data_IF_892670223134
#
_entry.id   IF_892670223134
#
_cell.length_a   1.000
_cell.length_b   1.000
_cell.length_c   1.000
_cell.angle_alpha   90.00
_cell.angle_beta   90.00
_cell.angle_gamma   90.00
#
_symmetry.space_group_name_H-M   'P 1'
#
loop_
_entity.id
_entity.type
_entity.pdbx_description
1 polymer ?
#
# COMPACT_ATOMS: atom_id res chain seq x y z
N UNK A 1 -5.23 -3.94 59.18
CA UNK A 1 -4.32 -4.07 57.83
C UNK A 1 -4.27 -3.14 57.13
N UNK A 2 -6.14 -2.92 56.53
CA UNK A 2 -6.42 -2.32 55.18
C UNK A 2 -6.01 -0.93 55.94
N UNK A 3 -6.83 -0.42 56.96
CA UNK A 3 -6.60 1.25 56.89
C UNK A 3 -5.44 2.00 57.02
N UNK A 4 -4.14 1.06 57.19
CA UNK A 4 -2.99 1.71 56.85
C UNK A 4 -2.06 1.55 56.04
N UNK A 5 -2.75 0.68 54.89
CA UNK A 5 -2.48 0.65 53.05
C UNK A 5 -3.14 1.94 52.29
N UNK A 6 -4.52 2.19 53.00
CA UNK A 6 -5.03 3.71 52.65
C UNK A 6 -4.38 5.03 52.95
N UNK A 7 -3.97 5.04 53.71
CA UNK A 7 -3.25 6.16 54.42
C UNK A 7 -1.82 6.56 53.46
N UNK A 8 -1.30 5.07 53.24
CA UNK A 8 0.22 4.97 52.67
C UNK A 8 -0.15 5.14 51.20
N UNK A 9 -1.44 5.15 51.10
CA UNK A 9 -1.25 4.85 49.17
C UNK A 9 -1.69 6.78 48.75
N UNK A 10 -2.63 7.19 50.19
CA UNK A 10 -3.44 8.63 49.60
C UNK A 10 -2.13 9.30 49.92
N UNK A 11 -1.22 8.94 50.77
CA UNK A 11 0.31 9.64 51.10
C UNK A 11 1.00 9.51 49.78
N UNK A 12 1.21 8.57 48.91
CA UNK A 12 2.08 8.93 47.90
C UNK A 12 1.42 9.84 46.61
N UNK A 13 -0.05 9.29 46.57
CA UNK A 13 -0.54 10.04 45.59
C UNK A 13 -0.53 11.90 45.77
N UNK A 14 -0.62 12.04 46.97
CA UNK A 14 -0.15 13.64 47.28
C UNK A 14 1.21 14.14 47.08
N UNK A 15 1.95 13.23 47.35
CA UNK A 15 3.38 13.51 46.60
C UNK A 15 3.98 13.60 45.61
N UNK A 16 2.92 12.55 44.56
CA UNK A 16 3.00 12.54 43.53
C UNK A 16 2.31 13.79 42.33
N UNK A 17 1.26 14.21 43.33
CA UNK A 17 0.82 15.52 42.83
C UNK A 17 2.08 17.25 43.07
N UNK A 18 2.19 16.70 44.32
CA UNK A 18 3.24 17.76 44.56
C UNK A 18 4.36 18.16 43.42
N UNK A 19 5.14 16.87 43.78
CA UNK A 19 5.86 16.66 42.95
C UNK A 19 6.16 17.30 41.43
N UNK A 20 4.92 16.49 41.01
CA UNK A 20 4.27 17.53 39.45
C UNK A 20 4.39 18.83 39.51
N UNK A 21 3.74 19.56 40.63
CA UNK A 21 3.18 20.80 40.40
C UNK A 21 4.70 21.59 40.78
N UNK A 22 5.54 21.41 41.23
CA UNK A 22 6.92 21.62 42.29
C UNK A 22 7.89 21.62 40.63
N UNK A 23 7.49 20.39 39.76
CA UNK A 23 8.05 20.50 38.40
C UNK A 23 7.57 21.32 37.15
N UNK A 24 6.39 21.40 37.33
CA UNK A 24 5.59 22.38 36.94
C UNK A 24 6.19 24.11 37.05
N UNK A 25 6.37 24.09 38.28
CA UNK A 25 6.45 25.69 38.73
C UNK A 25 8.03 25.52 37.99
N UNK A 26 9.30 24.91 38.48
CA UNK A 26 10.36 24.58 37.85
C UNK A 26 10.29 25.33 36.18
N UNK A 27 9.84 24.04 36.05
CA UNK A 27 9.91 24.27 33.97
C UNK A 27 9.15 26.04 33.70
N UNK A 28 8.30 25.90 34.64
CA UNK A 28 7.55 27.55 33.78
C UNK A 28 8.24 28.61 34.04
N UNK A 29 8.78 28.74 35.24
CA UNK A 29 9.73 29.89 36.06
C UNK A 29 10.97 29.81 35.15
N UNK A 30 11.61 28.33 34.50
CA UNK A 30 12.63 28.50 33.87
C UNK A 30 12.69 28.90 32.79
N UNK A 31 11.41 28.28 31.63
CA UNK A 31 11.03 28.95 30.74
C UNK A 31 10.11 30.40 30.43
N UNK A 32 9.66 30.94 31.53
CA UNK A 32 10.08 32.53 32.12
C UNK A 32 10.42 32.93 32.20
N UNK A 33 11.75 33.11 32.03
CA UNK A 33 13.50 33.14 32.44
C UNK A 33 13.85 33.33 30.90
N UNK A 34 14.10 32.26 30.15
CA UNK A 34 14.24 32.29 28.77
C UNK A 34 13.62 33.62 27.84
N UNK A 35 12.13 33.36 27.75
CA UNK A 35 11.26 34.21 27.16
C UNK A 35 11.55 35.35 27.51
N UNK A 36 11.67 36.23 28.81
CA UNK A 36 11.88 37.23 29.28
C UNK A 36 13.37 37.63 28.73
N UNK A 37 14.35 36.65 28.51
CA UNK A 37 15.71 36.97 28.16
C UNK A 37 15.56 37.44 26.50
N UNK A 38 14.97 36.52 25.94
CA UNK A 38 14.66 36.91 24.40
C UNK A 38 13.86 37.98 24.22
N UNK A 39 12.50 38.49 24.62
CA UNK A 39 11.86 39.77 24.52
C UNK A 39 12.75 40.37 25.12
N UNK A 40 13.31 40.88 26.01
CA UNK A 40 15.00 41.90 26.33
C UNK A 40 15.79 41.46 25.62
N UNK A 41 16.35 40.84 25.04
CA UNK A 41 16.93 40.91 23.82
C UNK A 41 16.20 41.44 22.77
N UNK A 42 15.22 41.51 22.41
CA UNK A 42 14.58 41.70 21.07
C UNK A 42 14.31 42.97 21.32
N UNK A 43 13.74 43.59 22.50
CA UNK A 43 13.63 45.37 22.62
C UNK A 43 15.05 46.06 22.70
N UNK A 44 16.03 45.06 22.94
CA UNK A 44 17.44 45.72 22.91
C UNK A 44 18.03 45.71 21.41
N UNK A 45 17.49 45.05 20.55
CA UNK A 45 17.70 45.02 19.10
C UNK A 45 16.53 46.06 18.32
N UNK A 46 15.81 46.76 19.35
CA UNK A 46 14.81 47.67 19.07
C UNK A 46 15.33 48.85 18.77
N UNK A 47 16.32 49.10 19.55
CA UNK A 47 16.99 50.74 19.74
C UNK A 47 18.29 50.55 18.81
N UNK A 48 19.22 49.50 18.26
CA UNK A 48 20.02 49.58 18.06
C UNK A 48 19.55 49.62 16.08
N UNK A 49 17.56 49.62 15.87
CA UNK A 49 17.64 49.13 14.25
C UNK A 49 16.00 50.45 14.51
N UNK A 50 16.37 51.19 15.09
CA UNK A 50 15.20 52.79 15.07
C UNK A 50 15.50 53.60 13.73
N UNK A 51 16.21 53.07 12.70
CA UNK A 51 16.53 53.60 11.47
C UNK A 51 16.44 52.83 10.11
N UNK A 52 15.85 51.56 10.42
CA UNK A 52 16.02 50.67 9.37
C UNK A 52 13.92 50.91 8.94
N UNK A 53 13.53 50.70 8.07
CA UNK A 53 12.74 50.70 7.31
C UNK A 53 11.20 49.89 7.53
N UNK A 54 10.09 50.19 7.35
CA UNK A 54 8.75 49.41 8.01
C UNK A 54 8.76 48.16 7.38
N UNK A 55 8.91 47.44 6.44
CA UNK A 55 9.39 46.05 6.11
C UNK A 55 9.82 44.92 7.23
N UNK A 56 10.53 45.90 8.25
CA UNK A 56 11.44 44.87 9.37
C UNK A 56 10.38 44.35 10.69
N UNK A 57 9.84 45.88 10.88
CA UNK A 57 8.45 46.05 11.64
C UNK A 57 7.72 44.93 11.53
N UNK A 58 6.98 45.11 10.21
CA UNK A 58 5.95 44.29 9.76
C UNK A 58 6.07 42.53 10.19
N UNK A 59 7.45 41.96 9.91
CA UNK A 59 7.86 40.66 9.79
C UNK A 59 7.89 40.91 11.69
N UNK A 60 8.35 41.33 12.48
CA UNK A 60 8.77 41.11 14.14
C UNK A 60 7.28 41.13 14.63
N UNK A 61 6.21 41.50 13.95
CA UNK A 61 4.58 42.04 14.28
C UNK A 61 3.91 40.35 14.02
N UNK A 62 4.60 39.95 13.43
CA UNK A 62 4.12 38.05 12.65
C UNK A 62 4.72 37.09 13.74
N UNK A 63 5.56 37.07 13.99
CA UNK A 63 6.51 35.78 14.85
C UNK A 63 5.68 36.36 16.04
N UNK A 64 5.63 37.72 16.74
CA UNK A 64 4.81 37.61 17.98
C UNK A 64 3.66 37.37 17.86
N UNK A 65 2.44 37.07 16.51
CA UNK A 65 1.57 36.61 16.77
C UNK A 65 1.75 35.14 16.29
N UNK A 66 2.73 34.27 15.59
CA UNK A 66 2.57 32.90 15.39
C UNK A 66 2.91 32.34 16.89
N UNK A 67 3.88 32.87 17.93
CA UNK A 67 4.21 32.51 19.10
C UNK A 67 3.09 32.44 20.10
N UNK A 68 2.33 33.53 19.90
CA UNK A 68 0.88 33.53 20.99
C UNK A 68 -0.30 32.52 20.53
N UNK A 69 -0.08 32.06 19.04
CA UNK A 69 -0.99 30.93 18.27
C UNK A 69 -0.71 29.80 18.69
N UNK A 70 0.86 29.73 19.33
CA UNK A 70 1.29 28.30 19.20
C UNK A 70 1.05 28.02 21.01
N UNK A 71 1.10 28.75 21.79
CA UNK A 71 0.76 28.84 23.22
C UNK A 71 -0.53 28.51 23.59
N UNK A 72 -1.97 29.33 22.83
CA UNK A 72 -2.92 28.80 22.88
C UNK A 72 -3.58 27.53 22.75
N UNK A 73 -2.84 26.45 21.46
CA UNK A 73 -2.82 25.35 20.91
C UNK A 73 -2.56 24.19 22.01
N UNK A 74 -1.00 24.75 22.60
CA UNK A 74 -0.31 23.83 23.97
C UNK A 74 -1.34 23.88 25.45
N UNK A 75 -1.59 25.02 25.41
CA UNK A 75 -2.91 24.73 26.73
C UNK A 75 -4.07 24.32 26.68
N UNK A 76 -4.46 24.22 25.26
CA UNK A 76 -5.87 23.04 24.97
C UNK A 76 -5.59 21.96 25.15
N UNK A 77 -4.53 21.63 24.69
CA UNK A 77 -4.02 20.10 24.37
C UNK A 77 -3.63 19.29 26.44
N UNK A 78 -3.20 20.27 26.71
CA UNK A 78 -3.32 19.75 27.77
C UNK A 78 -4.45 19.85 29.13
N UNK A 79 -5.40 20.58 28.28
CA UNK A 79 -6.83 20.41 29.12
C UNK A 79 -7.64 18.92 29.34
N UNK A 80 -7.23 18.60 27.63
CA UNK A 80 -7.63 17.09 27.69
C UNK A 80 -7.04 16.42 28.27
N UNK A 81 -5.74 16.00 28.71
CA UNK A 81 -4.72 15.33 29.02
C UNK A 81 -5.41 14.96 30.54
N UNK A 82 -6.03 15.91 31.28
CA UNK A 82 -6.40 16.00 32.73
C UNK A 82 -7.98 15.33 33.19
N UNK A 83 -8.97 15.12 31.89
CA UNK A 83 -10.03 15.03 32.07
C UNK A 83 -9.93 13.63 31.39
N UNK A 84 -9.21 13.13 30.78
CA UNK A 84 -9.10 11.40 30.17
C UNK A 84 -8.06 11.03 31.48
N UNK A 85 -7.06 11.25 32.45
CA UNK A 85 -6.69 10.60 33.15
C UNK A 85 -7.81 10.51 34.93
N UNK A 86 -8.71 11.57 34.58
CA UNK A 86 -10.17 11.27 35.93
C UNK A 86 -11.06 10.70 35.38
N UNK A 87 -11.41 10.19 33.87
CA UNK A 87 -12.21 9.00 33.98
C UNK A 87 -12.00 7.81 34.09
N UNK A 88 -10.53 7.49 33.60
CA UNK A 88 -10.02 6.54 33.77
C UNK A 88 -9.43 5.69 35.08
N UNK A 89 -9.50 6.47 35.78
CA UNK A 89 -9.63 6.20 37.37
C UNK A 89 -10.74 5.64 37.86
N UNK A 90 -12.08 6.70 37.77
CA UNK A 90 -13.68 6.11 38.45
C UNK A 90 -14.04 4.80 37.43
N UNK A 91 -13.65 4.88 35.64
CA UNK A 91 -14.18 3.38 35.37
C UNK A 91 -13.54 2.24 36.02
N UNK A 92 -12.09 2.18 35.73
CA UNK A 92 -11.09 0.65 36.67
C UNK A 92 -11.73 1.03 38.23
N UNK A 93 -12.90 1.83 39.38
CA UNK A 93 -13.19 1.53 40.46
C UNK A 93 -14.37 1.00 40.34
N UNK A 94 -15.22 0.92 39.20
CA UNK A 94 -16.43 0.63 39.16
C UNK A 94 -16.07 -0.95 38.49
N UNK A 95 -15.10 -1.65 37.37
CA UNK A 95 -14.73 -2.14 37.22
C UNK A 95 -14.34 -3.61 38.44
N UNK A 96 -13.45 -2.74 39.17
CA UNK A 96 -12.89 -3.56 40.69
C UNK A 96 -14.31 -4.20 41.12
N UNK A 97 -15.49 -3.41 41.09
CA UNK A 97 -16.94 -3.46 42.31
C UNK A 97 -17.62 -4.48 41.33
N UNK A 98 -17.62 -4.81 39.83
CA UNK A 98 -18.30 -6.00 39.04
C UNK A 98 -17.52 -7.12 39.13
N UNK A 99 -16.39 -7.58 39.31
CA UNK A 99 -15.44 -8.72 39.30
C UNK A 99 -15.86 -9.91 40.43
N UNK A 100 -16.63 -9.26 41.48
CA UNK A 100 -16.68 -9.67 42.31
C UNK A 100 -18.24 -10.48 42.77
N UNK A 101 -18.67 -10.36 41.63
CA UNK A 101 -20.24 -10.59 41.51
C UNK A 101 -20.24 -11.81 40.27
N UNK A 102 -18.93 -12.27 39.87
CA UNK A 102 -19.43 -12.86 38.40
C UNK A 102 -18.09 -14.32 38.31
N UNK A 103 -18.34 -14.78 39.45
CA UNK A 103 -17.40 -16.49 39.30
C UNK A 103 -18.74 -17.14 38.97
N UNK A 104 -18.63 -17.55 37.12
CA UNK A 104 -19.63 -18.88 36.69
C UNK A 104 -19.44 -18.83 35.27
N UNK A 105 -18.44 -18.87 34.49
CA UNK A 105 -18.56 -19.57 32.92
C UNK A 105 -16.99 -18.79 32.44
N UNK A 106 -16.14 -20.09 32.50
CA UNK A 106 -14.92 -19.36 31.32
C UNK A 106 -15.27 -19.92 29.48
N UNK A 107 -15.68 -18.94 28.97
CA UNK A 107 -15.90 -18.35 27.61
C UNK A 107 -14.80 -17.79 27.28
N UNK A 108 -13.74 -19.26 26.80
CA UNK A 108 -12.68 -18.84 25.84
C UNK A 108 -13.06 -17.78 24.66
N UNK A 109 -11.84 -16.79 24.76
CA UNK A 109 -11.90 -15.86 23.96
C UNK A 109 -11.41 -15.97 22.53
N UNK A 110 -12.34 -16.65 22.07
CA UNK A 110 -11.77 -17.07 20.25
C UNK A 110 -11.78 -15.77 19.94
N UNK A 111 -10.42 -15.20 19.82
CA UNK A 111 -9.65 -14.40 18.82
C UNK A 111 -10.65 -14.53 17.25
N UNK A 112 -11.27 -14.00 17.06
CA UNK A 112 -12.41 -14.08 15.58
C UNK A 112 -11.08 -13.87 13.95
N UNK A 113 -10.34 -14.72 13.82
CA UNK A 113 -9.40 -14.65 12.64
C UNK A 113 -10.47 -14.70 11.59
N UNK A 114 -10.14 -13.56 10.80
CA UNK A 114 -10.46 -13.74 9.24
C UNK A 114 -9.92 -14.36 9.13
N UNK A 115 -11.03 -14.95 7.69
CA UNK A 115 -10.21 -15.86 6.83
C UNK A 115 -9.18 -16.13 6.76
N UNK A 116 -8.33 -17.57 6.40
CA UNK A 116 -6.49 -17.41 6.64
C UNK A 116 -6.43 -17.44 5.04
N UNK A 117 -5.66 -16.23 5.10
CA UNK A 117 -4.91 -16.27 3.20
C UNK A 117 -4.59 -17.37 2.92
N UNK A 118 -4.77 -17.88 2.18
CA UNK A 118 -4.30 -19.19 1.33
C UNK A 118 -2.73 -18.53 0.70
N UNK A 119 -2.98 -17.43 -0.46
CA UNK A 119 -1.87 -17.63 -0.59
C UNK A 119 -2.06 -15.63 -1.45
N UNK A 120 -1.11 -15.04 -1.69
CA UNK A 120 -1.23 -13.81 -1.77
C UNK A 120 -0.59 -13.58 -4.08
N UNK A 121 -1.25 -12.74 -4.60
CA UNK A 121 -0.92 -12.49 -5.98
C UNK A 121 -0.90 -11.42 -6.19
N UNK A 122 -0.04 -11.01 -7.32
CA UNK A 122 1.05 -9.45 -7.54
C UNK A 122 0.21 -9.82 -8.89
N UNK A 123 -0.71 -8.67 -9.64
CA UNK A 123 -0.86 -8.21 -10.99
C UNK A 123 -0.51 -7.32 -11.43
N UNK A 124 0.50 -6.97 -12.43
CA UNK A 124 1.35 -5.68 -13.16
C UNK A 124 2.00 -5.77 -13.76
N UNK A 125 2.60 -5.01 -14.72
CA UNK A 125 3.27 -5.20 -15.96
C UNK A 125 4.61 -5.41 -15.42
N UNK A 126 5.81 -4.63 -16.08
CA UNK A 126 7.04 -5.15 -15.92
C UNK A 126 7.88 -4.58 -14.37
N UNK A 127 7.04 -3.54 -13.92
CA UNK A 127 7.69 -3.48 -12.19
C UNK A 127 7.28 -4.41 -11.33
N UNK A 128 5.92 -5.20 -11.66
CA UNK A 128 5.79 -6.34 -10.91
C UNK A 128 6.57 -7.85 -11.56
N UNK A 129 6.92 -7.90 -12.94
CA UNK A 129 7.61 -8.70 -13.33
C UNK A 129 8.79 -8.73 -13.51
N UNK A 130 9.51 -7.56 -12.45
CA UNK A 130 11.27 -7.10 -12.22
C UNK A 130 11.77 -7.03 -13.12
N UNK A 131 11.49 -6.76 -14.19
CA UNK A 131 12.15 -5.89 -15.16
C UNK A 131 13.78 -5.32 -14.91
N UNK A 132 14.79 -4.98 -15.33
CA UNK A 132 16.20 -4.50 -14.61
C UNK A 132 16.47 -4.95 -12.83
N UNK A 133 15.76 -5.60 -12.60
CA UNK A 133 16.28 -6.60 -11.12
C UNK A 133 16.92 -7.17 -11.10
N UNK A 134 17.98 -7.71 -12.15
CA UNK A 134 19.31 -8.88 -11.75
C UNK A 134 18.47 -10.03 -11.52
N UNK A 135 17.09 -10.24 -11.48
CA UNK A 135 16.63 -11.77 -11.18
C UNK A 135 16.28 -11.47 -9.70
N UNK A 136 16.03 -10.26 -8.98
CA UNK A 136 15.16 -9.69 -8.35
C UNK A 136 14.03 -9.27 -8.50
N UNK A 137 12.70 -9.77 -7.80
CA UNK A 137 11.55 -9.16 -7.60
C UNK A 137 10.83 -8.98 -6.70
N UNK A 138 9.74 -7.81 -6.66
CA UNK A 138 9.19 -7.38 -5.27
C UNK A 138 8.28 -8.93 -4.83
N UNK A 139 7.95 -9.79 -5.61
CA UNK A 139 6.84 -11.23 -5.01
C UNK A 139 7.95 -11.72 -3.98
N UNK A 140 9.69 -12.28 -5.10
CA UNK A 140 10.08 -13.18 -4.51
C UNK A 140 10.49 -12.95 -3.30
N UNK A 141 11.05 -11.68 -3.23
CA UNK A 141 11.29 -10.74 -1.93
C UNK A 141 10.21 -11.11 -0.66
N UNK A 142 8.95 -10.48 -1.24
CA UNK A 142 7.95 -10.39 0.14
C UNK A 142 8.08 -12.03 0.67
N UNK A 143 7.69 -12.96 0.04
CA UNK A 143 7.92 -14.37 0.12
C UNK A 143 9.07 -14.71 0.81
N UNK A 144 10.34 -14.27 0.40
CA UNK A 144 11.44 -14.75 1.73
C UNK A 144 11.38 -13.63 2.78
N UNK A 145 10.72 -12.88 2.90
CA UNK A 145 10.70 -11.88 4.25
C UNK A 145 9.38 -12.46 5.26
N UNK A 146 8.46 -12.77 4.58
CA UNK A 146 7.43 -13.98 5.42
C UNK A 146 7.96 -14.93 5.47
N UNK A 147 8.77 -15.60 5.12
CA UNK A 147 9.36 -17.13 5.26
C UNK A 147 10.33 -17.04 6.37
N UNK A 148 10.94 -15.85 6.69
CA UNK A 148 12.04 -16.03 7.53
C UNK A 148 11.16 -15.60 8.87
N UNK A 149 9.82 -15.02 8.47
CA UNK A 149 9.19 -14.72 9.85
C UNK A 149 8.00 -15.68 10.02
N UNK A 150 8.57 -16.75 9.62
CA UNK A 150 7.80 -18.15 9.18
C UNK A 150 6.29 -18.53 9.18
N UNK A 151 5.93 -17.66 8.22
CA UNK A 151 4.91 -17.58 7.51
C UNK A 151 5.03 -18.10 5.93
N UNK A 152 4.38 -19.04 5.67
CA UNK A 152 4.87 -20.18 4.80
C UNK A 152 3.55 -20.25 3.53
N UNK A 153 3.03 -19.09 2.84
CA UNK A 153 2.36 -18.89 1.98
C UNK A 153 2.63 -18.66 0.92
N UNK A 154 1.93 -19.25 -0.38
CA UNK A 154 2.44 -19.02 -2.14
C UNK A 154 2.39 -17.31 -1.94
N UNK A 155 3.19 -16.57 -2.76
CA UNK A 155 3.24 -15.35 -3.32
C UNK A 155 3.39 -15.47 -4.88
N UNK A 156 2.23 -15.15 -5.43
CA UNK A 156 2.49 -15.30 -7.23
C UNK A 156 2.94 -13.82 -8.08
N UNK A 157 3.55 -14.09 -9.04
CA UNK A 157 4.03 -13.06 -9.80
C UNK A 157 3.46 -13.35 -11.07
N UNK A 158 2.65 -12.29 -11.06
CA UNK A 158 1.39 -12.11 -12.59
C UNK A 158 1.88 -10.85 -13.21
N UNK A 159 3.08 -10.54 -13.26
CA UNK A 159 3.30 -9.02 -13.94
C UNK A 159 3.87 -9.61 -15.73
N UNK A 160 3.63 -8.73 -16.42
CA UNK A 160 4.08 -9.25 -17.80
C UNK A 160 4.51 -7.65 -18.19
N UNK A 161 5.71 -7.57 -19.03
CA UNK A 161 6.15 -6.79 -19.38
C UNK A 161 5.63 -6.06 -21.12
N UNK A 162 5.48 -4.81 -20.35
CA UNK A 162 4.39 -3.81 -21.51
C UNK A 162 2.87 -4.24 -21.47
N UNK A 163 2.27 -4.79 -20.95
CA UNK A 163 0.94 -4.32 -20.34
C UNK A 163 0.35 -3.01 -20.33
N UNK A 164 -0.82 -2.74 -20.50
CA UNK A 164 -1.38 -1.56 -19.90
C UNK A 164 -2.52 -2.22 -18.94
N UNK A 165 -3.41 -0.99 -18.29
CA UNK A 165 -3.90 -0.63 -17.34
C UNK A 165 -5.50 -1.93 -17.51
N UNK A 166 -6.01 -1.95 -19.01
CA UNK A 166 -7.35 -2.89 -19.04
C UNK A 166 -6.92 -4.26 -19.68
N UNK A 167 -5.45 -4.42 -19.79
CA UNK A 167 -4.86 -5.37 -19.92
C UNK A 167 -4.16 -6.28 -18.73
N UNK A 168 -3.89 -5.94 -18.16
CA UNK A 168 -3.75 -6.76 -15.99
C UNK A 168 -5.38 -6.58 -16.03
N UNK A 169 -6.21 -5.82 -16.32
CA UNK A 169 -7.48 -5.48 -15.74
C UNK A 169 -8.13 -7.32 -16.54
N UNK A 170 -7.99 -7.34 -17.93
CA UNK A 170 -8.43 -8.73 -18.48
C UNK A 170 -7.96 -10.08 -17.19
N UNK A 171 -6.78 -10.23 -17.57
CA UNK A 171 -6.02 -11.21 -17.16
C UNK A 171 -6.50 -11.44 -15.60
N UNK A 172 -6.82 -10.37 -14.40
CA UNK A 172 -7.53 -10.37 -13.39
C UNK A 172 -8.13 -10.71 -13.04
N UNK A 173 -9.20 -11.11 -14.26
CA UNK A 173 -10.44 -11.32 -14.53
C UNK A 173 -11.72 -9.86 -13.98
N UNK A 174 -10.96 -9.18 -14.08
CA UNK A 174 -11.96 -7.38 -13.71
C UNK A 174 -12.18 -7.15 -15.24
N UNK A 175 -11.54 -7.40 -15.82
CA UNK A 175 -12.89 -7.29 -17.74
C UNK A 175 -12.92 -8.34 -18.11
N UNK A 176 -13.82 -8.44 -18.75
CA UNK A 176 -14.22 -9.51 -19.74
C UNK A 176 -13.76 -9.44 -20.80
N UNK A 177 -13.17 -10.86 -21.31
CA UNK A 177 -12.33 -11.12 -22.55
C UNK A 177 -13.59 -11.90 -23.35
N UNK A 178 -13.71 -11.76 -24.63
CA UNK A 178 -14.61 -12.02 -25.47
C UNK A 178 -14.47 -12.45 -27.11
N UNK A 179 -14.29 -13.07 -27.42
CA UNK A 179 -14.17 -13.64 -29.26
C UNK A 179 -14.74 -12.73 -29.43
N UNK A 180 -13.75 -11.99 -30.77
CA UNK A 180 -13.99 -10.75 -31.44
C UNK A 180 -14.97 -11.30 -32.56
N UNK A 181 -14.22 -12.55 -33.47
CA UNK A 181 -14.76 -13.37 -34.36
C UNK A 181 -15.10 -14.44 -34.46
N UNK A 182 -16.52 -14.91 -35.10
CA UNK A 182 -17.08 -16.31 -34.98
C UNK A 182 -15.71 -17.37 -35.45
N UNK A 183 -15.48 -18.56 -34.73
CA UNK A 183 -14.72 -19.43 -35.28
C UNK A 183 -14.98 -20.82 -34.78
N UNK A 184 -14.27 -21.91 -35.38
CA UNK A 184 -14.73 -23.72 -35.23
C UNK A 184 -13.78 -23.98 -34.22
N UNK A 185 -14.05 -24.38 -33.08
CA UNK A 185 -12.65 -25.53 -32.23
C UNK A 185 -12.93 -26.25 -32.88
N UNK A 186 -11.89 -27.05 -33.68
CA UNK A 186 -11.72 -28.44 -34.24
C UNK A 186 -11.49 -29.46 -33.38
N UNK A 187 -12.34 -30.83 -33.79
CA UNK A 187 -12.53 -32.08 -33.06
C UNK A 187 -11.36 -32.24 -32.53
N UNK A 188 -9.94 -32.43 -33.22
CA UNK A 188 -8.55 -32.29 -32.78
C UNK A 188 -7.95 -31.43 -31.54
N UNK A 189 -7.07 -31.94 -31.40
CA UNK A 189 -5.79 -30.74 -30.47
C UNK A 189 -4.63 -30.04 -31.41
N UNK A 190 -5.53 -29.47 -31.84
CA UNK A 190 -4.54 -28.43 -33.19
C UNK A 190 -5.23 -26.94 -33.26
N UNK A 191 -4.15 -26.26 -33.42
CA UNK A 191 -4.26 -24.68 -33.43
C UNK A 191 -5.15 -24.34 -34.13
N UNK A 192 -6.40 -23.29 -33.48
CA UNK A 192 -7.25 -22.57 -34.65
C UNK A 192 -6.87 -21.21 -33.97
N UNK A 193 -7.13 -19.96 -35.13
CA UNK A 193 -6.68 -18.79 -35.24
C UNK A 193 -8.16 -18.15 -34.36
N UNK A 194 -7.61 -17.17 -32.87
CA UNK A 194 -8.33 -16.59 -32.42
C UNK A 194 -8.16 -15.12 -31.95
N UNK A 195 -9.14 -14.36 -32.42
CA UNK A 195 -9.24 -13.21 -32.21
C UNK A 195 -10.36 -12.43 -31.25
N UNK A 196 -9.75 -11.86 -30.40
CA UNK A 196 -10.40 -11.64 -28.61
C UNK A 196 -10.75 -9.95 -28.66
N UNK A 197 -11.11 -9.06 -27.54
CA UNK A 197 -12.15 -8.12 -27.44
C UNK A 197 -12.10 -8.27 -25.73
N UNK A 198 -12.10 -7.19 -25.36
CA UNK A 198 -12.76 -6.90 -23.99
C UNK A 198 -14.87 -6.89 -24.55
N UNK A 199 -15.58 -6.75 -23.61
CA UNK A 199 -16.77 -6.86 -23.44
C UNK A 199 -17.56 -5.82 -23.71
N UNK A 200 -16.66 -4.92 -24.50
CA UNK A 200 -17.21 -3.34 -24.92
C UNK A 200 -16.61 -3.24 -26.17
N UNK A 201 -15.47 -4.12 -27.03
CA UNK A 201 -14.69 -3.69 -28.26
C UNK A 201 -13.72 -3.32 -28.37
N UNK A 202 -12.97 -3.25 -26.80
CA UNK A 202 -11.93 -2.65 -26.85
C UNK A 202 -10.47 -4.08 -27.47
N UNK A 203 -9.77 -3.70 -28.38
CA UNK A 203 -8.80 -4.69 -28.75
C UNK A 203 -7.95 -4.65 -27.23
N UNK A 204 -7.26 -5.78 -26.93
CA UNK A 204 -6.26 -6.69 -25.71
C UNK A 204 -5.25 -6.96 -26.47
N UNK A 205 -3.84 -6.64 -25.89
CA UNK A 205 -3.07 -6.94 -26.52
C UNK A 205 -2.06 -7.89 -25.39
N UNK A 206 -3.20 -9.32 -24.77
CA UNK A 206 -2.35 -10.12 -23.76
C UNK A 206 -1.33 -10.93 -24.14
N UNK A 207 -0.37 -10.82 -23.19
CA UNK A 207 0.79 -11.63 -23.56
C UNK A 207 0.70 -13.36 -22.76
N UNK A 208 0.94 -14.00 -23.84
CA UNK A 208 0.22 -15.79 -24.19
C UNK A 208 1.71 -16.09 -23.84
N UNK A 209 2.57 -15.64 -22.56
CA UNK A 209 4.21 -16.19 -22.34
C UNK A 209 4.23 -16.85 -20.98
N UNK A 210 4.30 -17.62 -20.66
CA UNK A 210 4.24 -17.99 -19.35
C UNK A 210 2.95 -18.28 -18.45
N UNK A 211 3.17 -18.36 -17.10
CA UNK A 211 1.93 -18.45 -16.37
C UNK A 211 1.60 -16.82 -15.99
N UNK A 212 0.66 -16.08 -16.27
CA UNK A 212 0.38 -14.48 -16.10
C UNK A 212 -0.75 -14.76 -16.01
N UNK A 213 -1.95 -15.40 -15.40
CA UNK A 213 -2.87 -15.64 -15.30
C UNK A 213 -3.93 -16.10 -16.49
N UNK A 214 -2.97 -16.40 -17.98
CA UNK A 214 -3.73 -16.52 -18.70
C UNK A 214 -3.41 -18.19 -19.17
N UNK A 215 -2.71 -18.87 -18.46
CA UNK A 215 -2.12 -19.91 -19.16
C UNK A 215 -2.99 -21.32 -19.22
N UNK A 216 -4.34 -21.52 -19.24
CA UNK A 216 -5.08 -21.95 -19.07
C UNK A 216 -6.79 -21.23 -19.54
N UNK A 217 -7.38 -21.35 -20.61
CA UNK A 217 -8.55 -21.05 -20.76
C UNK A 217 -9.87 -21.71 -20.99
N UNK A 218 -10.67 -21.28 -20.88
CA UNK A 218 -12.09 -21.91 -21.32
C UNK A 218 -12.75 -21.22 -22.18
N UNK A 219 -13.59 -21.83 -23.25
CA UNK A 219 -14.39 -21.06 -24.49
C UNK A 219 -15.62 -21.84 -24.89
N UNK A 220 -16.60 -21.69 -24.61
CA UNK A 220 -17.75 -22.11 -24.60
C UNK A 220 -17.79 -23.87 -24.18
N UNK A 221 -17.23 -24.13 -22.76
CA UNK A 221 -16.74 -25.16 -22.06
C UNK A 221 -15.82 -26.14 -22.72
N UNK A 222 -14.99 -25.50 -23.62
CA UNK A 222 -13.96 -26.42 -24.01
C UNK A 222 -12.96 -25.58 -23.39
N UNK A 223 -12.18 -26.59 -22.96
CA UNK A 223 -10.47 -26.14 -22.03
C UNK A 223 -9.65 -25.80 -23.30
N UNK A 224 -8.54 -25.14 -22.88
CA UNK A 224 -7.21 -25.07 -24.02
C UNK A 224 -6.16 -24.45 -23.77
N UNK A 225 -5.56 -23.53 -24.34
CA UNK A 225 -4.86 -23.00 -24.21
C UNK A 225 -3.98 -21.72 -25.41
N UNK A 226 -4.33 -20.51 -24.49
CA UNK A 226 -3.80 -19.73 -26.11
C UNK A 226 -2.43 -19.31 -25.95
N UNK A 227 -2.30 -19.25 -27.86
CA UNK A 227 -0.45 -18.98 -27.97
C UNK A 227 -0.70 -17.77 -28.29
N UNK A 228 0.39 -17.31 -29.14
CA UNK A 228 0.66 -16.28 -29.62
C UNK A 228 1.68 -15.91 -30.46
N UNK A 229 1.41 -16.23 -31.78
CA UNK A 229 2.91 -16.52 -33.07
C UNK A 229 3.19 -14.76 -33.45
N UNK A 230 4.11 -14.23 -33.26
CA UNK A 230 4.81 -12.80 -33.81
C UNK A 230 4.78 -12.70 -35.04
N UNK A 231 4.34 -11.77 -35.44
CA UNK A 231 4.74 -11.48 -36.90
C UNK A 231 5.84 -10.83 -37.22
N UNK A 232 7.19 -11.82 -37.89
CA UNK A 232 8.76 -11.59 -37.92
C UNK A 232 8.86 -9.89 -38.09
N UNK A 233 7.98 -9.57 -39.41
CA UNK A 233 8.27 -8.56 -40.04
C UNK A 233 7.64 -7.04 -38.85
N UNK A 234 6.57 -7.75 -38.05
CA UNK A 234 5.94 -6.77 -37.29
C UNK A 234 6.49 -6.13 -36.00
N UNK A 235 5.83 -5.18 -35.19
CA UNK A 235 5.70 -4.72 -33.81
C UNK A 235 5.59 -5.92 -32.78
N UNK A 236 6.04 -5.62 -31.74
CA UNK A 236 6.15 -6.58 -30.49
C UNK A 236 4.52 -7.03 -29.81
N UNK A 237 3.74 -6.77 -30.95
CA UNK A 237 2.54 -7.26 -30.33
C UNK A 237 1.31 -7.22 -32.04
N UNK A 238 2.52 -7.10 -32.73
CA UNK A 238 1.79 -7.40 -34.41
C UNK A 238 1.82 -9.17 -34.61
N UNK A 239 0.81 -9.91 -34.47
CA UNK A 239 1.08 -11.63 -34.94
C UNK A 239 -0.55 -11.82 -34.66
N UNK A 240 -0.37 -13.40 -34.43
CA UNK A 240 -1.87 -13.81 -34.63
C UNK A 240 -2.13 -14.70 -33.26
N UNK A 241 -3.11 -14.38 -32.03
CA UNK A 241 -3.76 -15.71 -31.20
C UNK A 241 -4.27 -16.90 -32.11
N UNK A 242 -3.67 -17.99 -31.55
CA UNK A 242 -4.14 -19.01 -31.39
C UNK A 242 -5.13 -19.90 -30.45
N UNK A 243 -6.00 -20.78 -30.78
CA UNK A 243 -6.76 -21.36 -29.21
C UNK A 243 -6.14 -23.09 -29.57
N UNK A 244 -5.77 -23.94 -28.80
CA UNK A 244 -5.33 -25.25 -28.86
C UNK A 244 -6.43 -25.80 -27.57
N UNK A 245 -7.29 -26.72 -27.88
CA UNK A 245 -7.97 -27.44 -27.04
C UNK A 245 -7.29 -28.77 -25.79
N UNK A 246 -7.19 -28.97 -25.01
CA UNK A 246 -6.28 -29.87 -24.07
C UNK A 246 -6.92 -31.31 -24.19
N UNK A 247 -8.10 -31.26 -24.86
CA UNK A 247 -8.23 -32.90 -25.36
C UNK A 247 -9.57 -32.90 -26.55
N UNK A 248 -8.87 -33.93 -27.13
CA UNK A 248 -10.11 -34.22 -28.47
C UNK A 248 -11.43 -34.66 -27.79
N UNK A 249 -12.05 -34.11 -28.86
CA UNK A 249 -13.63 -34.08 -28.77
C UNK A 249 -14.42 -33.79 -29.90
N UNK A 250 -15.52 -33.46 -29.23
CA UNK A 250 -16.60 -33.22 -31.11
C UNK A 250 -15.91 -31.50 -31.75
N UNK A 251 -16.10 -31.12 -32.17
CA UNK A 251 -16.38 -30.24 -33.10
C UNK A 251 -17.19 -29.27 -32.63
N UNK A 252 -16.72 -27.62 -32.36
CA UNK A 252 -17.87 -26.69 -31.38
C UNK A 252 -17.43 -25.40 -32.68
N UNK A 253 -18.44 -24.93 -32.45
CA UNK A 253 -19.00 -23.51 -33.45
C UNK A 253 -19.17 -22.41 -32.08
N UNK A 254 -18.36 -21.28 -31.92
CA UNK A 254 -18.08 -20.39 -31.00
C UNK A 254 -18.57 -19.19 -31.79
N UNK A 255 -19.32 -18.56 -31.15
CA UNK A 255 -20.00 -17.21 -32.05
C UNK A 255 -19.07 -16.30 -31.26
N UNK A 256 -18.73 -15.10 -31.65
CA UNK A 256 -18.52 -13.22 -31.33
C UNK A 256 -19.23 -13.06 -29.97
N UNK A 257 -18.84 -12.66 -29.12
CA UNK A 257 -19.27 -12.38 -28.01
C UNK A 257 -19.00 -13.64 -27.02
N UNK A 258 -18.46 -14.76 -27.33
CA UNK A 258 -18.57 -15.78 -26.64
C UNK A 258 -17.29 -15.83 -25.40
N UNK A 259 -17.61 -15.65 -23.89
CA UNK A 259 -16.62 -15.44 -23.16
C UNK A 259 -15.46 -16.65 -22.88
N UNK A 260 -14.20 -15.84 -22.71
CA UNK A 260 -13.13 -16.44 -22.79
C UNK A 260 -12.78 -16.44 -21.30
N UNK A 261 -12.95 -17.26 -20.84
CA UNK A 261 -12.48 -17.48 -19.29
C UNK A 261 -11.24 -17.86 -19.08
N UNK A 262 -10.34 -17.39 -18.43
CA UNK A 262 -9.03 -17.23 -17.93
C UNK A 262 -8.79 -17.85 -16.46
N UNK A 263 -7.60 -18.65 -16.43
CA UNK A 263 -7.50 -19.17 -14.91
C UNK A 263 -7.13 -18.06 -13.93
N UNK A 264 -6.66 -17.12 -14.75
CA UNK A 264 -6.49 -16.01 -13.33
C UNK A 264 -7.73 -15.11 -12.98
N UNK A 265 -8.73 -15.60 -13.61
CA UNK A 265 -10.24 -14.89 -13.64
C UNK A 265 -10.91 -15.41 -12.26
N UNK A 266 -10.49 -17.09 -12.20
CA UNK A 266 -11.09 -18.13 -11.11
C UNK A 266 -9.89 -18.61 -10.18
N UNK A 267 -9.12 -19.17 -10.40
CA UNK A 267 -8.25 -19.65 -9.51
C UNK A 267 -7.75 -19.35 -8.44
N UNK A 268 -7.82 -17.56 -8.24
CA UNK A 268 -7.24 -16.89 -7.13
C UNK A 268 -8.09 -16.09 -6.14
N UNK A 269 -9.00 -16.55 -6.64
CA UNK A 269 -9.99 -15.62 -5.47
C UNK A 269 -10.07 -15.44 -4.48
N UNK A 270 -9.46 -16.79 -3.19
CA UNK A 270 -9.40 -16.94 -1.96
C UNK A 270 -8.04 -15.45 -1.97
N UNK A 271 -6.63 -15.85 -2.77
CA UNK A 271 -5.41 -15.00 -2.14
C UNK A 271 -6.15 -13.45 -2.03
N UNK A 272 -4.94 -12.89 -1.70
CA UNK A 272 -4.72 -11.29 -1.42
C UNK A 272 -4.00 -10.82 -2.64
N UNK A 273 -4.92 -10.10 -3.35
CA UNK A 273 -4.12 -9.12 -4.52
C UNK A 273 -3.47 -8.15 -3.76
N UNK A 274 -2.45 -8.05 -4.26
CA UNK A 274 -1.50 -7.07 -4.29
C UNK A 274 -1.19 -5.99 -6.39
N UNK A 275 -1.84 -5.12 -6.48
CA UNK A 275 -2.37 -4.84 -7.60
C UNK A 275 -1.04 -3.42 -8.05
N UNK A 276 -0.19 -4.02 -9.11
CA UNK A 276 0.75 -2.48 -9.57
C UNK A 276 -0.19 -2.37 -10.39
N UNK A 277 -0.28 -1.51 -10.93
CA UNK A 277 -1.13 -1.20 -12.21
C UNK A 277 -0.85 0.49 -12.74
N UNK A 278 -0.88 0.44 -14.18
CA UNK A 278 -1.18 2.03 -14.87
C UNK A 278 0.43 2.48 -15.40
N UNK A 279 1.57 1.91 -15.45
CA UNK A 279 2.83 2.58 -15.66
C UNK A 279 2.88 2.71 -17.15
N UNK A 280 1.70 1.45 -17.91
CA UNK A 280 1.75 1.65 -19.64
C UNK A 280 0.19 2.62 -19.46
N UNK A 281 -0.34 3.50 -19.09
CA UNK A 281 -1.11 4.13 -19.33
C UNK A 281 -2.71 3.17 -19.78
N UNK A 282 -3.45 3.34 -20.36
CA UNK A 282 -5.01 2.85 -20.82
C UNK A 282 -5.85 3.53 -19.77
N UNK A 283 -5.58 3.93 -18.78
CA UNK A 283 -6.23 5.09 -18.33
C UNK A 283 -6.50 6.82 -17.97
N UNK A 284 -7.06 7.63 -18.40
CA UNK A 284 -7.91 8.76 -19.00
C UNK A 284 -8.10 10.10 -17.81
N UNK A 285 -7.82 9.19 -16.19
CA UNK A 285 -7.92 10.14 -15.27
C UNK A 285 -7.74 9.26 -13.62
N UNK A 286 -7.10 9.67 -12.76
CA UNK A 286 -7.21 9.06 -11.63
C UNK A 286 -8.30 8.19 -11.00
N UNK A 287 -9.58 8.51 -11.33
CA UNK A 287 -11.10 7.77 -11.33
C UNK A 287 -10.91 6.74 -12.12
N UNK A 288 -10.53 6.69 -13.38
CA UNK A 288 -10.70 5.72 -14.36
C UNK A 288 -9.51 4.43 -13.49
N UNK A 289 -8.61 4.78 -13.36
CA UNK A 289 -7.64 3.48 -12.63
C UNK A 289 -8.33 2.94 -11.62
N UNK A 290 -8.97 3.91 -10.55
CA UNK A 290 -9.82 3.23 -9.42
C UNK A 290 -10.78 2.36 -9.85
N UNK A 291 -11.77 2.93 -11.15
CA UNK A 291 -12.82 1.65 -11.37
C UNK A 291 -11.90 0.47 -12.17
N UNK A 292 -10.93 0.65 -12.81
CA UNK A 292 -10.06 -0.49 -13.02
C UNK A 292 -9.33 -1.01 -12.24
N UNK A 293 -9.43 -0.83 -11.07
CA UNK A 293 -8.69 -1.41 -9.84
C UNK A 293 -9.82 -2.12 -9.20
N UNK A 294 -10.62 -1.28 -8.99
CA UNK A 294 -11.89 -1.92 -8.47
C UNK A 294 -12.41 -2.97 -8.57
N UNK A 295 -12.90 -2.93 -10.13
CA UNK A 295 -13.38 -4.03 -11.33
C UNK A 295 -12.59 -5.25 -11.03
N UNK A 296 -11.10 -5.70 -10.52
CA UNK A 296 -9.84 -6.78 -10.46
C UNK A 296 -10.29 -7.22 -9.10
N UNK A 297 -10.82 -5.94 -7.69
CA UNK A 297 -11.02 -6.63 -6.18
C UNK A 297 -12.60 -7.02 -6.40
N UNK A 298 -13.53 -6.40 -7.06
CA UNK A 298 -14.57 -7.17 -7.24
C UNK A 298 -14.71 -8.70 -7.58
N UNK A 299 -14.20 -9.17 -8.28
CA UNK A 299 -13.68 -10.82 -8.58
C UNK A 299 -12.88 -11.65 -7.39
N UNK A 300 -13.13 -10.59 -6.44
CA UNK A 300 -12.45 -12.08 -5.15
C UNK A 300 -13.29 -12.62 -4.08
N UNK A 301 -13.27 -13.17 -2.93
CA UNK A 301 -14.36 -13.72 -2.20
C UNK A 301 -14.08 -12.47 -1.12
N UNK A 302 -13.43 -11.73 -0.60
CA UNK A 302 -12.95 -11.03 0.03
C UNK A 302 -12.79 -9.74 -0.84
N UNK A 303 -13.44 -8.29 -1.31
CA UNK A 303 -12.95 -7.58 -1.62
C UNK A 303 -12.34 -6.27 -0.84
N UNK A 304 -12.34 -6.55 0.57
CA UNK A 304 -12.05 -6.03 1.58
C UNK A 304 -10.69 -5.79 1.92
N UNK A 305 -10.12 -6.97 1.63
CA UNK A 305 -8.32 -7.11 1.74
C UNK A 305 -7.58 -7.29 0.53
N UNK A 306 -6.94 -6.16 0.13
CA UNK A 306 -6.28 -6.20 -0.58
C UNK A 306 -4.81 -4.76 -0.91
N UNK A 307 -4.15 -4.75 -1.75
CA UNK A 307 -3.22 -3.90 -1.37
C UNK A 307 -2.90 -3.17 -3.18
N UNK A 308 -2.79 -1.55 -3.31
CA UNK A 308 -2.49 -0.70 -4.12
C UNK A 308 -1.51 -0.73 -3.91
N UNK A 309 -0.51 -0.42 -5.22
CA UNK A 309 1.03 -0.45 -5.35
C UNK A 309 0.62 1.36 -6.02
N UNK A 310 1.66 2.11 -5.53
CA UNK A 310 1.60 3.11 -6.70
C UNK A 310 2.68 3.56 -7.02
N UNK A 311 2.57 4.06 -8.67
CA UNK A 311 3.81 3.94 -9.39
C UNK A 311 4.95 4.59 -8.39
N UNK A 312 6.42 4.38 -9.45
CA UNK A 312 7.77 4.40 -9.02
C UNK A 312 8.42 6.07 -9.64
N UNK A 313 7.89 6.00 -10.74
CA UNK A 313 8.05 6.69 -11.58
C UNK A 313 7.18 8.00 -11.58
N UNK A 314 8.07 9.37 -12.25
CA UNK A 314 7.82 10.82 -11.91
C UNK A 314 8.27 11.31 -10.60
N UNK A 315 7.91 12.55 -10.29
CA UNK A 315 8.25 13.29 -9.58
C UNK A 315 7.08 13.34 -8.24
N UNK A 316 7.02 13.77 -7.17
CA UNK A 316 6.15 14.56 -6.34
C UNK A 316 4.93 15.47 -7.01
N UNK A 317 5.68 16.09 -7.80
CA UNK A 317 4.15 17.02 -8.80
C UNK A 317 3.56 16.58 -9.49
N UNK A 318 4.71 15.73 -10.41
CA UNK A 318 4.25 15.02 -11.82
C UNK A 318 2.68 13.69 -11.13
N UNK A 319 2.97 13.13 -9.59
CA UNK A 319 1.90 12.19 -8.99
C UNK A 319 1.19 12.88 -8.42
N UNK A 320 0.84 14.28 -8.12
CA UNK A 320 0.19 14.66 -7.27
C UNK A 320 -1.33 13.97 -7.26
N UNK A 321 -2.07 14.70 -8.27
CA UNK A 321 -2.91 14.26 -8.07
C UNK A 321 -3.60 13.17 -8.57
N UNK A 322 -2.55 12.49 -9.02
CA UNK A 322 -2.71 10.60 -8.92
C UNK A 322 -2.62 10.04 -7.50
N UNK A 323 -1.76 10.47 -6.83
CA UNK A 323 -1.43 9.88 -5.39
C UNK A 323 -2.70 10.52 -4.28
N UNK A 324 -3.00 11.62 -4.46
CA UNK A 324 -4.05 12.48 -3.41
C UNK A 324 -5.23 11.60 -3.73
N UNK A 325 -5.59 11.15 -5.01
CA UNK A 325 -6.88 9.97 -5.36
C UNK A 325 -6.61 8.89 -4.70
N UNK A 326 -5.57 8.40 -5.30
CA UNK A 326 -5.69 7.09 -4.62
C UNK A 326 -5.68 7.08 -3.08
N UNK A 327 -5.21 7.71 -2.27
CA UNK A 327 -4.98 7.82 -0.61
C UNK A 327 -6.40 7.68 -0.63
N UNK A 328 -6.95 8.98 -0.99
CA UNK A 328 -8.40 9.35 -0.26
C UNK A 328 -9.37 7.59 -1.01
N UNK A 329 -9.20 6.88 -1.92
CA UNK A 329 -9.95 6.03 -1.73
C UNK A 329 -9.76 4.71 -1.71
N UNK A 330 -8.21 4.62 -1.23
CA UNK A 330 -8.04 3.45 -0.92
C UNK A 330 -7.43 3.40 0.83
N UNK A 331 -7.06 4.75 1.65
CA UNK A 331 -6.37 4.59 2.41
C UNK A 331 -5.20 3.90 2.91
N UNK A 332 -5.38 3.09 4.04
CA UNK A 332 -4.23 2.43 4.44
C UNK A 332 -3.71 1.38 3.77
N UNK A 333 -5.18 0.66 2.56
CA UNK A 333 -4.82 0.23 1.57
C UNK A 333 -4.02 0.58 0.54
N UNK A 334 -3.57 1.42 0.03
CA UNK A 334 -2.59 2.17 -0.79
C UNK A 334 -1.42 2.29 -0.47
N UNK A 335 -0.25 2.02 -1.27
CA UNK A 335 1.73 1.87 -0.84
C UNK A 335 2.06 3.06 -1.91
N UNK A 336 2.10 4.17 -1.45
CA UNK A 336 2.35 5.28 -2.36
C UNK A 336 4.44 4.82 -2.40
N UNK A 337 4.56 4.16 -3.14
CA UNK A 337 5.88 3.88 -3.27
C UNK A 337 7.26 4.62 -3.89
N UNK A 338 6.34 5.86 -4.59
CA UNK A 338 7.32 6.72 -4.62
C UNK A 338 7.31 7.40 -3.89
N UNK A 339 6.74 7.71 -3.02
CA UNK A 339 6.85 8.91 -1.83
C UNK A 339 8.15 7.99 -0.66
N UNK A 340 7.28 6.87 -0.75
CA UNK A 340 8.09 5.85 0.33
C UNK A 340 9.35 5.91 0.09
N UNK A 341 9.61 5.70 -1.36
CA UNK A 341 10.95 5.14 -2.20
C UNK A 341 11.96 6.49 -2.78
N UNK A 342 11.47 8.04 -2.30
CA UNK A 342 12.29 8.84 -2.04
C UNK A 342 12.25 9.67 -1.08
N UNK A 343 11.89 9.26 -0.06
CA UNK A 343 11.75 10.03 0.96
C UNK A 343 13.52 9.48 2.12
N UNK A 344 13.43 9.80 3.58
CA UNK A 344 14.97 9.61 4.38
C UNK A 344 14.87 8.28 4.38
N UNK A 345 13.43 7.31 4.21
CA UNK A 345 13.56 5.87 4.38
C UNK A 345 14.73 5.21 3.59
N UNK A 346 15.16 5.93 1.92
CA UNK A 346 16.04 5.45 1.51
C UNK A 346 17.45 4.67 2.09
N UNK A 347 18.15 5.34 2.99
CA UNK A 347 18.79 4.99 4.07
C UNK A 347 18.61 4.08 4.79
N UNK A 348 17.46 3.36 4.59
CA UNK A 348 17.34 2.21 5.35
C UNK A 348 17.70 0.81 4.76
N UNK A 349 17.81 1.00 3.62
CA UNK A 349 17.87 0.17 2.49
C UNK A 349 18.71 -0.52 2.10
N UNK A 350 20.25 -0.05 2.73
CA UNK A 350 21.45 -0.45 2.63
C UNK A 350 22.06 -0.09 1.53
N UNK A 351 22.13 0.91 1.09
CA UNK A 351 22.03 1.00 -0.15
C UNK A 351 23.02 2.60 -0.23
N UNK A 352 24.14 3.03 -1.02
CA UNK A 352 24.52 4.20 -1.00
C UNK A 352 24.16 5.50 -1.89
N UNK A 353 23.63 6.75 -1.28
CA UNK A 353 23.04 7.44 -1.37
C UNK A 353 24.08 8.59 -1.96
N UNK A 354 24.24 8.87 -3.14
CA UNK A 354 24.87 9.88 -3.74
C UNK A 354 24.58 11.60 -3.71
N UNK A 355 25.10 12.10 -4.00
CA UNK A 355 24.81 13.79 -3.45
C UNK A 355 23.55 14.20 -5.13
N UNK A 356 23.35 13.25 -6.51
CA UNK A 356 23.31 13.16 -7.28
C UNK A 356 21.77 12.64 -6.47
N UNK A 357 21.62 11.51 -6.13
CA UNK A 357 20.20 10.54 -5.24
C UNK A 357 19.51 11.62 -4.75
N UNK A 358 20.71 12.56 -3.91
CA UNK A 358 19.77 13.47 -2.53
C UNK A 358 18.80 14.75 -3.86
N UNK A 359 19.06 14.93 -5.08
CA UNK A 359 18.82 15.92 -5.84
C UNK A 359 17.01 15.76 -6.45
N UNK A 360 17.59 13.69 -6.78
CA UNK A 360 16.47 13.28 -7.35
C UNK A 360 15.20 13.59 -6.43
N UNK A 361 15.75 13.00 -4.91
CA UNK A 361 14.65 12.80 -3.77
C UNK A 361 14.08 14.29 -2.95
N UNK A 362 15.21 15.47 -3.21
CA UNK A 362 14.47 16.63 -3.20
C UNK A 362 13.33 17.09 -4.17
N UNK A 363 12.88 16.18 -5.67
CA UNK A 363 12.04 16.49 -6.07
C UNK A 363 11.00 15.74 -5.81
N UNK A 364 11.12 14.76 -5.14
CA UNK A 364 10.09 13.16 -4.82
C UNK A 364 10.42 12.19 -6.06
N UNK A 365 11.69 12.08 -6.62
CA UNK A 365 11.56 11.14 -7.42
C UNK A 365 12.67 9.91 -7.14
N UNK A 366 12.31 8.43 -7.36
CA UNK A 366 13.15 7.95 -6.63
C UNK A 366 14.14 7.48 -7.50
N UNK A 367 15.38 7.52 -6.01
CA UNK A 367 16.44 7.80 -6.66
C UNK A 367 17.52 6.84 -7.38
N UNK A 368 18.29 6.96 -8.37
CA UNK A 368 18.82 6.01 -9.17
C UNK A 368 20.02 4.91 -8.61
N UNK A 369 20.07 5.43 -7.10
CA UNK A 369 20.58 4.00 -6.08
C UNK A 369 19.60 3.17 -5.91
N UNK A 370 17.99 3.39 -6.19
CA UNK A 370 17.32 2.31 -6.15
C UNK A 370 16.56 1.90 -7.39
N UNK A 371 17.21 2.69 -8.71
CA UNK A 371 16.26 2.63 -10.35
C UNK A 371 17.68 1.88 -11.37
N UNK A 372 17.22 1.21 -11.96
CA UNK A 372 18.07 0.67 -13.42
C UNK A 372 17.90 1.88 -14.49
N UNK A 373 16.60 2.85 -14.72
CA UNK A 373 16.10 3.03 -15.93
C UNK A 373 14.96 4.58 -15.07
N UNK A 374 14.62 4.87 -16.46
CA UNK A 374 13.65 5.94 -16.32
C UNK A 374 12.19 5.29 -15.69
N UNK A 375 11.96 4.20 -15.95
CA UNK A 375 10.77 3.21 -15.03
C UNK A 375 11.32 2.00 -14.31
N UNK A 376 12.32 1.52 -14.50
CA UNK A 376 12.49 0.57 -13.43
C UNK A 376 13.05 0.12 -12.77
N UNK A 377 13.08 -0.47 -11.55
CA UNK A 377 13.92 -0.44 -9.79
C UNK A 377 14.65 -1.46 -10.26
N UNK A 378 15.90 -1.03 -9.83
CA UNK A 378 17.07 -2.44 -9.97
C UNK A 378 17.42 -3.26 -8.99
N UNK A 379 17.57 -4.15 -8.32
CA UNK A 379 17.43 -5.39 -7.37
C UNK A 379 17.41 -4.59 -6.39
N UNK A 380 18.52 -3.87 -5.44
CA UNK A 380 18.28 -3.00 -4.21
C UNK A 380 16.75 -2.24 -3.93
N UNK A 381 16.02 -1.72 -5.47
CA UNK A 381 14.54 -0.86 -5.19
C UNK A 381 13.70 -1.87 -5.20
N UNK A 382 14.05 -3.26 -5.82
CA UNK A 382 12.92 -4.53 -5.99
C UNK A 382 12.61 -5.13 -4.31
N UNK A 383 14.18 -5.05 -3.73
CA UNK A 383 14.13 -5.37 -2.20
C UNK A 383 13.66 -4.41 -1.16
N UNK A 384 13.82 -3.30 -1.81
CA UNK A 384 13.16 -1.83 -0.92
C UNK A 384 11.67 -1.61 -1.08
N UNK A 385 11.34 -2.08 -2.21
CA UNK A 385 9.81 -2.33 -2.63
C UNK A 385 8.69 -3.56 -1.84
N UNK A 386 9.86 -4.74 -2.15
CA UNK A 386 8.96 -5.59 -1.19
C UNK A 386 9.04 -5.64 0.77
N UNK A 387 10.12 -4.45 1.36
CA UNK A 387 10.35 -4.60 2.97
C UNK A 387 8.91 -3.96 3.31
N UNK A 388 8.96 -2.74 2.15
CA UNK A 388 7.69 -1.49 2.45
C UNK A 388 5.90 -2.06 1.93
N UNK A 389 6.28 -3.25 1.10
CA UNK A 389 4.58 -4.30 1.45
C UNK A 389 4.62 -5.33 2.41
N UNK A 390 5.58 -5.42 2.49
CA UNK A 390 5.94 -6.48 3.90
C UNK A 390 5.31 -5.61 5.14
N UNK A 391 5.85 -5.05 4.95
CA UNK A 391 5.31 -4.26 6.32
C UNK A 391 3.59 -3.05 6.19
N UNK A 392 3.56 -2.56 5.13
CA UNK A 392 2.38 -2.53 5.02
C UNK A 392 1.16 -3.78 5.44
N UNK A 393 1.72 -4.82 5.23
CA UNK A 393 0.75 -6.03 5.78
C UNK A 393 0.89 -6.13 6.53
N UNK A 394 1.87 -5.97 7.56
CA UNK A 394 1.96 -6.21 8.87
C UNK A 394 0.92 -5.22 9.64
N UNK A 395 0.91 -4.10 9.37
CA UNK A 395 -0.06 -3.10 9.87
C UNK A 395 -0.90 -3.15 10.08
N UNK A 396 -1.40 -3.72 8.32
CA UNK A 396 -3.07 -3.81 7.99
C UNK A 396 -3.50 -5.30 8.83
N UNK A 397 -2.57 -5.88 9.37
CA UNK A 397 -2.80 -7.57 10.09
C UNK A 397 -3.09 -8.26 9.07
N UNK A 398 -3.04 -8.51 7.86
CA UNK A 398 -3.28 -9.11 6.92
C UNK A 398 -2.70 -9.98 7.07
N UNK A 399 -1.63 -10.46 7.39
CA UNK A 399 -0.03 -11.36 7.59
C UNK A 399 -0.05 -11.07 9.66
N UNK A 400 -0.02 -12.38 10.25
CA UNK A 400 0.24 -12.34 11.90
C UNK A 400 1.16 -13.84 11.90
N UNK A 401 2.05 -13.74 13.28
CA UNK A 401 2.92 -14.51 13.62
C UNK A 401 2.21 -15.36 14.60
N UNK A 402 1.93 -16.28 14.38
CA UNK A 402 1.42 -17.37 15.81
C UNK A 402 2.61 -17.15 16.61
N UNK A 403 2.49 -16.85 18.13
CA UNK A 403 3.68 -16.83 18.63
C UNK A 403 3.30 -18.67 19.30
N UNK A 404 4.26 -19.26 18.25
CA UNK A 404 4.28 -20.24 18.98
C UNK A 404 5.12 -20.81 20.92
N UNK A 405 3.95 -20.46 21.69
CA UNK A 405 4.63 -20.55 22.83
C UNK A 405 5.33 -22.29 23.28
N UNK A 406 6.23 -22.14 23.18
CA UNK A 406 7.15 -23.57 23.54
C UNK A 406 6.65 -24.25 24.54
N UNK A 407 5.91 -25.06 25.06
CA UNK A 407 5.37 -26.02 25.91
C UNK A 407 6.64 -26.45 26.62
#
# INVERSE_FOLDING_TARGET
>A
MTSYFIYISAGCVLAGIAAGLIYYAVYYLRGSKIIRDEIHAADIQKEVWSHASDSAYSRISGYKRIILKDLKKKSCLVGAGVFFVSVSVMGIALFLIEEDNAEGGVSSLEKSYGTEITGMICWGDSLTAGVNGDGVTFPDELKKLMLEDGIDIPVLNMGVPGENSIEIGARAGGRRIVVKDAFTIPADAVPTALTFTDGIGVELHLTARGNAGISSVTIDGVEGTISFEQNPDGGNYDGIYYFTRSKSGREVEVKAGTQIINDGAVEYKSYLPIIFMGQNGYFTSPEDLIEQQQAILDTYDDPSRFLILGLTTGTAEDRKELEEKMEAQWGGRYVNLRDILSSSRVYSFHVTVLDFDKKQMQEGRVPSCLRNDDVHLNGAGYKAAAEVIYERLKQLGYIYMERREWK
#
